data_IF_617532523107
#
_entry.id   IF_617532523107
#
_cell.length_a   1.000
_cell.length_b   1.000
_cell.length_c   1.000
_cell.angle_alpha   90.00
_cell.angle_beta   90.00
_cell.angle_gamma   90.00
#
_symmetry.space_group_name_H-M   'P 1'
#
loop_
_entity.id
_entity.type
_entity.pdbx_description
1 polymer ?
#
# COMPACT_ATOMS: atom_id res chain seq x y z
N UNK A 1 -32.51 -5.85 18.14
CA UNK A 1 -31.38 -7.00 18.23
C UNK A 1 -30.40 -6.73 16.89
N UNK A 2 -31.14 -6.17 15.38
CA UNK A 2 -30.71 -5.94 14.32
C UNK A 2 -29.51 -4.57 14.26
N UNK A 3 -30.50 -3.30 15.19
CA UNK A 3 -30.14 -2.36 15.18
C UNK A 3 -28.67 -2.30 16.35
N UNK A 4 -28.87 -2.75 17.71
CA UNK A 4 -27.43 -3.27 18.36
C UNK A 4 -26.30 -4.05 17.85
N UNK A 5 -27.05 -4.73 17.41
CA UNK A 5 -25.35 -5.31 16.14
C UNK A 5 -24.86 -4.35 15.07
N UNK A 6 -25.78 -3.48 14.87
CA UNK A 6 -25.12 -2.46 13.63
C UNK A 6 -24.24 -1.59 14.14
N UNK A 7 -24.78 -0.67 15.47
CA UNK A 7 -23.71 -0.08 16.04
C UNK A 7 -22.66 -0.45 16.81
N UNK A 8 -22.57 -1.91 17.30
CA UNK A 8 -21.54 -2.99 17.81
C UNK A 8 -20.22 -2.92 16.30
N UNK A 9 -21.29 -3.25 15.11
CA UNK A 9 -20.14 -3.31 14.08
C UNK A 9 -19.34 -2.28 13.44
N UNK A 10 -20.45 -0.86 13.65
CA UNK A 10 -19.86 0.37 13.11
C UNK A 10 -19.05 1.20 14.30
N UNK A 11 -18.81 0.53 15.41
CA UNK A 11 -17.88 0.90 16.51
C UNK A 11 -16.67 -0.34 16.56
N UNK A 12 -16.86 -1.39 16.22
CA UNK A 12 -15.49 -2.33 16.18
C UNK A 12 -14.76 -1.94 14.59
N UNK A 13 -15.45 -1.32 13.85
CA UNK A 13 -14.55 -0.39 12.62
C UNK A 13 -13.43 0.34 12.58
N UNK A 14 -14.90 1.51 13.71
CA UNK A 14 -14.13 2.81 13.73
C UNK A 14 -12.40 2.40 15.22
N UNK A 15 -12.77 1.47 15.90
CA UNK A 15 -11.65 0.83 16.71
C UNK A 15 -10.34 0.41 15.98
N UNK A 16 -11.08 -0.77 15.20
CA UNK A 16 -10.26 -1.44 14.47
C UNK A 16 -9.22 -0.44 13.34
N UNK A 17 -9.99 0.63 12.44
CA UNK A 17 -9.21 1.90 12.18
C UNK A 17 -7.84 2.89 12.80
N UNK A 18 -8.83 2.50 13.80
CA UNK A 18 -7.89 3.87 14.54
C UNK A 18 -6.40 2.75 15.28
N UNK A 19 -6.63 1.71 15.73
CA UNK A 19 -5.77 0.63 15.70
C UNK A 19 -4.58 0.08 14.48
N UNK A 20 -5.13 0.17 13.53
CA UNK A 20 -4.90 0.19 12.14
C UNK A 20 -3.44 1.69 11.93
N UNK A 21 -4.61 2.64 12.15
CA UNK A 21 -3.58 4.13 11.68
C UNK A 21 -2.46 4.13 12.45
N UNK A 22 -2.49 3.68 13.91
CA UNK A 22 -1.42 4.06 14.95
C UNK A 22 0.17 3.09 14.64
N UNK A 23 -0.54 1.91 14.12
CA UNK A 23 0.23 0.49 13.60
C UNK A 23 0.78 1.18 12.22
N UNK A 24 0.21 1.42 11.39
CA UNK A 24 0.79 2.31 10.17
C UNK A 24 1.64 3.23 10.15
N UNK A 25 0.88 4.54 10.93
CA UNK A 25 1.83 5.34 11.20
C UNK A 25 2.97 5.26 12.10
N UNK A 26 3.19 4.49 12.96
CA UNK A 26 4.08 3.51 13.83
C UNK A 26 5.24 3.59 12.84
N UNK A 27 4.94 2.71 11.92
CA UNK A 27 5.57 1.67 10.89
C UNK A 27 6.29 2.81 9.78
N UNK A 28 5.45 3.84 9.56
CA UNK A 28 5.88 4.55 8.57
C UNK A 28 6.58 5.72 9.09
N UNK A 29 6.31 6.19 10.10
CA UNK A 29 7.74 6.98 11.25
C UNK A 29 8.63 6.18 11.33
N UNK A 30 9.23 5.25 11.88
CA UNK A 30 10.13 4.50 12.03
C UNK A 30 10.93 4.63 10.20
N UNK A 31 10.13 3.81 9.22
CA UNK A 31 10.76 3.49 8.16
C UNK A 31 11.27 5.39 7.36
N UNK A 32 10.52 6.26 7.93
CA UNK A 32 10.54 7.38 7.20
C UNK A 32 12.20 7.89 8.21
N UNK A 33 12.32 7.76 9.55
CA UNK A 33 13.75 7.69 10.14
C UNK A 33 14.69 7.37 9.78
N UNK A 34 14.52 6.01 9.20
CA UNK A 34 15.47 5.16 8.70
C UNK A 34 16.19 6.02 7.34
N UNK A 35 15.20 6.29 6.07
CA UNK A 35 15.64 6.63 4.85
C UNK A 35 15.36 8.25 4.56
N UNK A 36 15.23 8.80 5.67
CA UNK A 36 14.85 10.11 5.78
C UNK A 36 16.16 11.14 4.49
N UNK A 37 17.43 10.64 5.12
CA UNK A 37 18.91 10.85 4.37
C UNK A 37 19.18 10.55 2.99
N UNK A 38 18.29 9.37 2.91
CA UNK A 38 18.36 8.56 1.29
C UNK A 38 17.53 9.09 0.52
N UNK A 39 15.88 9.98 0.92
CA UNK A 39 15.39 10.69 0.11
C UNK A 39 15.30 11.90 -0.72
N UNK A 40 14.88 11.97 -1.98
CA UNK A 40 15.08 13.21 -2.62
C UNK A 40 14.82 14.19 -2.04
N UNK A 41 14.25 15.37 -2.21
CA UNK A 41 13.98 16.61 -1.05
C UNK A 41 14.48 17.53 -1.00
N UNK A 42 13.94 18.65 -0.81
CA UNK A 42 14.62 19.68 0.16
C UNK A 42 14.10 19.76 1.52
N UNK A 43 12.75 19.43 1.64
CA UNK A 43 11.77 19.59 2.93
C UNK A 43 11.87 18.25 3.18
N UNK A 44 11.58 18.19 4.81
CA UNK A 44 10.77 16.99 5.25
C UNK A 44 9.02 16.52 4.89
N UNK A 45 8.62 17.37 4.49
CA UNK A 45 7.28 17.43 4.27
C UNK A 45 7.48 17.10 2.49
N UNK A 46 7.72 17.13 1.64
CA UNK A 46 8.82 16.21 0.38
C UNK A 46 9.55 15.09 0.80
N UNK A 47 10.03 14.99 1.08
CA UNK A 47 10.60 13.66 1.59
C UNK A 47 9.75 12.56 2.04
N UNK A 48 8.63 12.89 3.60
CA UNK A 48 7.83 12.13 3.84
C UNK A 48 6.49 11.56 2.88
N UNK A 49 6.32 12.95 1.89
CA UNK A 49 5.16 12.41 0.82
C UNK A 49 5.77 11.62 -0.34
N UNK A 50 7.06 12.02 -0.77
CA UNK A 50 8.03 10.33 -1.89
C UNK A 50 7.86 9.34 -0.93
N UNK A 51 7.82 9.30 0.09
CA UNK A 51 8.25 7.63 1.25
C UNK A 51 6.83 7.68 1.10
N UNK A 52 5.63 8.08 1.28
CA UNK A 52 4.37 7.86 1.12
C UNK A 52 3.62 7.59 -0.01
N UNK A 53 3.83 7.91 -1.38
CA UNK A 53 4.04 7.56 -2.83
C UNK A 53 4.34 6.27 -2.97
N UNK A 54 6.24 6.09 -2.71
CA UNK A 54 6.64 4.76 -3.12
C UNK A 54 5.51 3.60 -1.80
N UNK A 55 5.35 3.77 -0.54
CA UNK A 55 4.80 3.10 -0.18
C UNK A 55 3.50 2.86 -0.05
N UNK A 56 2.28 3.69 -0.89
CA UNK A 56 1.18 3.28 -1.19
C UNK A 56 1.49 2.84 -2.40
N UNK A 57 2.35 3.28 -3.61
CA UNK A 57 2.69 1.95 -4.98
C UNK A 57 3.02 0.92 -4.66
N UNK A 58 4.25 0.47 -3.51
CA UNK A 58 4.23 -1.09 -3.19
C UNK A 58 3.50 -1.89 -2.55
N UNK A 59 2.52 -1.51 -1.53
CA UNK A 59 2.10 -2.08 -0.71
C UNK A 59 0.31 -2.11 -1.02
N UNK A 60 0.14 -1.41 -1.54
CA UNK A 60 -1.60 -1.01 -1.83
C UNK A 60 -1.40 -1.20 -3.74
N UNK A 61 -0.93 -0.08 -4.24
CA UNK A 61 -1.48 -0.07 -5.76
C UNK A 61 -0.82 -1.15 -6.87
N UNK A 62 0.31 -1.52 -6.77
CA UNK A 62 0.92 -2.72 -7.26
C UNK A 62 0.37 -3.85 -6.98
N UNK A 63 -0.24 -4.52 -5.49
CA UNK A 63 -0.58 -5.84 -5.45
C UNK A 63 -2.59 -5.02 -5.77
N UNK A 64 -2.60 -4.34 -5.38
CA UNK A 64 -4.54 -4.18 -5.94
C UNK A 64 -4.85 -4.20 -7.67
N UNK A 65 -3.67 -3.95 -8.55
CA UNK A 65 -4.06 -4.46 -9.95
C UNK A 65 -3.93 -5.93 -10.02
N UNK A 66 -3.32 -6.84 -9.51
CA UNK A 66 -3.71 -8.61 -9.34
C UNK A 66 -4.75 -8.80 -8.25
N UNK A 67 -5.01 -8.32 -7.26
CA UNK A 67 -5.97 -8.75 -6.48
C UNK A 67 -6.69 -7.17 -5.67
N UNK A 68 -7.46 -6.80 -6.85
CA UNK A 68 -8.29 -5.65 -6.59
C UNK A 68 -8.97 -5.96 -5.27
N UNK A 69 -9.98 -5.29 -4.59
CA UNK A 69 -10.48 -5.29 -3.15
C UNK A 69 -12.09 -5.40 -3.98
N UNK A 70 -12.24 -6.27 -3.20
CA UNK A 70 -13.90 -6.90 -3.28
C UNK A 70 -14.68 -6.08 -2.23
N UNK A 71 -15.95 -5.91 -2.52
CA UNK A 71 -17.23 -6.14 -1.20
C UNK A 71 -16.95 -6.92 -0.35
N UNK A 72 -17.36 -6.34 0.82
CA UNK A 72 -18.24 -7.96 1.73
C UNK A 72 -18.77 -8.74 1.02
N UNK A 73 -18.67 -10.33 1.42
CA UNK A 73 -19.57 -11.02 0.81
C UNK A 73 -19.24 -11.89 -0.47
N UNK A 74 -18.02 -11.47 -1.26
CA UNK A 74 -17.90 -11.44 -2.36
C UNK A 74 -16.40 -12.48 -2.24
N UNK A 75 -16.50 -13.35 -2.60
CA UNK A 75 -15.62 -14.63 -2.22
C UNK A 75 -16.08 -15.56 -1.27
N UNK A 76 -15.19 -17.07 -1.31
CA UNK A 76 -15.80 -18.23 -0.42
C UNK A 76 -14.95 -17.94 0.99
N UNK A 77 -15.36 -18.05 1.84
CA UNK A 77 -14.96 -18.38 3.49
C UNK A 77 -13.29 -19.42 3.37
N UNK A 78 -13.12 -20.32 2.57
CA UNK A 78 -12.93 -21.32 2.36
C UNK A 78 -11.00 -20.75 1.87
N UNK A 79 -11.01 -19.86 0.95
CA UNK A 79 -10.09 -19.01 0.30
C UNK A 79 -9.64 -17.96 0.78
N UNK A 80 -10.55 -17.59 1.84
CA UNK A 80 -10.11 -16.11 2.72
C UNK A 80 -8.35 -15.90 2.82
N UNK A 81 -7.66 -17.78 3.46
CA UNK A 81 -6.32 -17.59 4.00
C UNK A 81 -5.64 -17.42 2.65
N UNK A 82 -6.17 -18.11 1.50
CA UNK A 82 -4.70 -18.17 0.29
C UNK A 82 -5.21 -16.77 -0.13
N UNK A 83 -6.09 -16.15 -0.80
CA UNK A 83 -6.38 -14.82 -0.75
C UNK A 83 -5.29 -14.10 -0.13
N UNK A 84 -5.59 -13.74 1.33
CA UNK A 84 -4.59 -13.05 2.09
C UNK A 84 -2.81 -13.34 2.03
N UNK A 85 -2.57 -14.56 1.79
CA UNK A 85 -1.20 -14.95 1.53
C UNK A 85 -1.09 -14.41 0.42
N UNK A 86 -1.95 -14.71 -1.09
CA UNK A 86 -1.38 -14.15 -1.74
C UNK A 86 -0.92 -12.61 -2.13
N UNK A 87 -2.05 -11.79 -1.52
CA UNK A 87 -2.04 -10.33 -1.34
C UNK A 87 -0.51 -10.30 -0.36
N UNK A 88 -0.35 -10.20 0.81
CA UNK A 88 0.46 -10.32 1.13
C UNK A 88 1.88 -10.87 0.88
N UNK A 89 2.17 -11.87 0.39
CA UNK A 89 3.46 -12.07 -0.85
C UNK A 89 3.61 -10.60 -2.11
N UNK A 90 2.71 -11.27 -2.31
CA UNK A 90 2.67 -9.73 -3.30
C UNK A 90 3.44 -8.24 -2.90
N UNK A 91 2.66 -8.20 -2.03
CA UNK A 91 3.10 -6.78 -1.09
C UNK A 91 5.11 -6.83 -0.70
N UNK A 92 4.68 -8.45 -0.19
CA UNK A 92 6.57 -8.56 0.22
C UNK A 92 7.25 -8.43 -1.04
N UNK A 93 7.12 -9.30 -2.09
CA UNK A 93 7.83 -9.10 -3.35
C UNK A 93 8.02 -7.83 -3.66
N UNK A 94 7.12 -6.99 -3.93
CA UNK A 94 6.82 -5.92 -4.58
C UNK A 94 7.74 -5.05 -3.63
N UNK A 95 7.72 -4.75 -2.51
CA UNK A 95 8.31 -3.71 -1.38
C UNK A 95 10.21 -4.08 -1.34
N UNK A 96 10.53 -5.51 -0.89
CA UNK A 96 11.59 -5.97 -1.37
C UNK A 96 12.06 -6.04 -2.50
N UNK A 97 11.52 -6.27 -3.90
CA UNK A 97 11.59 -5.90 -5.43
C UNK A 97 12.22 -4.54 -5.20
N UNK A 98 11.34 -3.45 -4.66
CA UNK A 98 11.54 -1.93 -4.85
C UNK A 98 12.78 -1.49 -4.32
N UNK A 99 13.57 -2.23 -3.00
CA UNK A 99 15.09 -1.82 -2.22
C UNK A 99 15.88 -2.45 -2.84
N UNK A 100 15.92 -3.93 -3.54
CA UNK A 100 16.78 -4.31 -4.44
C UNK A 100 17.14 -3.36 -5.56
N UNK A 101 15.88 -3.25 -6.11
CA UNK A 101 16.21 -2.38 -7.59
C UNK A 101 17.39 -0.82 -7.34
N UNK A 102 16.32 -0.38 -5.81
CA UNK A 102 16.74 1.32 -5.45
C UNK A 102 18.48 0.66 -5.75
N UNK A 103 18.74 -0.35 -4.50
CA UNK A 103 20.10 -0.27 -4.47
C UNK A 103 20.83 -0.79 -6.07
N UNK A 104 20.42 -1.39 -6.58
CA UNK A 104 21.64 -1.52 -7.97
C UNK A 104 21.12 -0.41 -9.21
N UNK A 105 20.39 0.68 -9.09
CA UNK A 105 20.36 2.02 -9.58
C UNK A 105 21.29 2.96 -8.89
N UNK A 106 21.68 2.81 -7.64
CA UNK A 106 23.10 3.22 -6.92
C UNK A 106 24.08 2.79 -7.53
N UNK A 107 24.48 1.61 -7.88
CA UNK A 107 25.43 1.14 -8.88
C UNK A 107 25.85 1.91 -9.85
N UNK A 108 24.90 1.50 -10.73
CA UNK A 108 24.79 2.57 -11.72
C UNK A 108 25.35 4.16 -12.34
N UNK A 109 26.59 5.27 -12.29
CA UNK A 109 26.58 6.09 -12.44
C UNK A 109 26.09 6.50 -13.60
N UNK A 110 25.96 7.88 -13.87
CA UNK A 110 25.42 8.96 -14.81
C UNK A 110 23.52 8.75 -15.37
N UNK A 111 23.58 8.85 -16.88
CA UNK A 111 22.68 8.34 -17.51
C UNK A 111 22.25 6.88 -17.67
N UNK A 112 22.54 6.14 -16.63
CA UNK A 112 22.15 4.10 -16.38
C UNK A 112 21.11 4.30 -15.53
N UNK A 113 21.05 5.40 -14.55
CA UNK A 113 20.08 5.32 -13.16
C UNK A 113 18.22 5.23 -13.28
N UNK A 114 18.24 5.11 -14.57
CA UNK A 114 16.67 4.56 -15.19
C UNK A 114 16.77 3.46 -15.05
N UNK A 115 17.89 2.32 -15.28
CA UNK A 115 18.18 0.76 -15.70
C UNK A 115 17.07 0.60 -14.76
N UNK A 116 17.79 1.05 -13.10
CA UNK A 116 16.91 -0.18 -11.92
C UNK A 116 15.85 0.47 -11.82
N UNK A 117 15.16 1.57 -12.15
CA UNK A 117 13.56 1.75 -12.32
C UNK A 117 12.74 0.97 -13.39
N UNK A 118 13.56 0.91 -14.68
CA UNK A 118 13.09 0.16 -15.66
C UNK A 118 13.05 -1.62 -15.06
N UNK A 119 14.31 -1.90 -14.44
CA UNK A 119 14.32 -3.10 -14.00
C UNK A 119 13.45 -3.33 -13.22
N UNK A 120 12.86 -2.61 -12.57
CA UNK A 120 11.97 -2.71 -10.65
C UNK A 120 10.33 -2.74 -11.81
N UNK A 121 10.09 -2.38 -12.86
CA UNK A 121 9.09 -2.27 -13.79
C UNK A 121 8.47 -4.01 -14.18
N UNK A 122 9.82 -4.12 -15.41
CA UNK A 122 9.86 -5.46 -15.63
C UNK A 122 9.70 -6.59 -14.61
N UNK A 123 10.25 -6.85 -13.69
CA UNK A 123 10.21 -7.97 -12.59
C UNK A 123 8.68 -7.72 -12.31
N UNK A 124 8.12 -6.34 -11.74
CA UNK A 124 6.56 -6.33 -11.30
C UNK A 124 5.68 -7.28 -12.50
N UNK A 125 6.40 -6.57 -13.87
CA UNK A 125 5.87 -7.79 -14.84
C UNK A 125 5.33 -8.76 -14.62
N UNK A 126 6.57 -9.52 -14.69
CA UNK A 126 7.03 -11.17 -14.20
C UNK A 126 6.41 -11.17 -13.19
N UNK A 127 6.34 -10.94 -11.87
CA UNK A 127 5.50 -11.38 -10.99
C UNK A 127 4.30 -11.53 -11.20
N UNK A 128 3.76 -10.34 -11.93
CA UNK A 128 2.43 -9.74 -12.10
C UNK A 128 1.61 -11.02 -12.91
N UNK A 129 2.53 -11.76 -13.79
CA UNK A 129 2.28 -12.90 -14.77
C UNK A 129 2.42 -14.47 -13.74
N UNK A 130 3.32 -14.68 -13.24
CA UNK A 130 3.54 -15.42 -12.51
C UNK A 130 2.48 -16.11 -11.44
N UNK A 131 2.35 -15.09 -10.69
CA UNK A 131 1.29 -15.16 -9.23
C UNK A 131 0.16 -15.58 -9.95
N UNK A 132 -0.51 -16.75 -9.14
CA UNK A 132 -2.09 -17.27 -9.23
C UNK A 132 -2.66 -16.03 -9.17
N UNK A 133 -4.05 -16.74 -10.25
CA UNK A 133 -5.12 -15.78 -10.01
C UNK A 133 -6.19 -15.19 -8.49
N UNK A 134 -7.12 -14.61 -8.80
CA UNK A 134 -8.08 -14.69 -7.26
C UNK A 134 -9.14 -16.26 -7.76
N UNK A 135 -8.95 -17.09 -6.81
CA UNK A 135 -9.37 -18.52 -6.75
C UNK A 135 -10.77 -18.08 -6.89
N UNK A 136 -11.41 -17.05 -6.76
CA UNK A 136 -12.70 -16.78 -6.30
C UNK A 136 -13.76 -15.85 -7.48
N UNK A 137 -14.68 -16.68 -7.90
CA UNK A 137 -15.57 -15.75 -8.69
C UNK A 137 -16.79 -14.25 -8.22
N UNK A 138 -16.73 -13.68 -9.25
CA UNK A 138 -16.97 -12.68 -8.78
C UNK A 138 -18.89 -12.79 -8.87
N UNK A 139 -19.27 -13.12 -7.63
CA UNK A 139 -20.55 -12.86 -8.10
C UNK A 139 -21.90 -11.90 -8.24
N UNK A 140 -21.26 -10.45 -7.18
CA UNK A 140 -21.58 -9.69 -7.15
C UNK A 140 -21.87 -9.07 -8.03
N UNK A 141 -22.76 -7.87 -8.44
CA UNK A 141 -22.65 -6.94 -9.61
C UNK A 141 -21.83 -6.44 -10.19
N UNK A 142 -21.10 -6.22 -11.08
CA UNK A 142 -20.36 -5.65 -11.79
C UNK A 142 -19.93 -3.68 -11.30
N UNK A 143 -20.95 -2.99 -11.34
CA UNK A 143 -21.17 -1.74 -10.92
C UNK A 143 -20.98 -1.61 -9.44
N UNK A 144 -21.47 -2.36 -8.64
CA UNK A 144 -21.20 -2.24 -7.14
C UNK A 144 -19.80 -2.47 -6.98
N UNK A 145 -19.33 -3.88 -7.75
CA UNK A 145 -17.54 -3.92 -7.46
C UNK A 145 -17.16 -2.85 -7.91
N UNK A 146 -17.09 -1.87 -9.04
CA UNK A 146 -16.66 -0.90 -9.49
C UNK A 146 -16.35 0.23 -8.73
N UNK A 147 -17.43 0.06 -8.45
CA UNK A 147 -17.56 1.46 -7.02
C UNK A 147 -17.29 1.34 -5.82
N UNK A 148 -17.18 0.21 -5.46
CA UNK A 148 -16.51 -0.49 -4.23
C UNK A 148 -14.55 -0.31 -4.67
N UNK A 149 -14.52 -0.27 -5.25
CA UNK A 149 -13.05 -0.70 -5.83
C UNK A 149 -12.38 1.02 -6.08
N UNK A 150 -13.27 2.00 -6.56
CA UNK A 150 -12.86 3.04 -6.69
C UNK A 150 -12.99 4.27 -5.69
N UNK A 151 -13.56 3.78 -4.19
CA UNK A 151 -13.71 4.06 -3.06
C UNK A 151 -12.53 3.71 -2.35
N UNK A 152 -12.20 2.25 -2.55
CA UNK A 152 -10.95 1.99 -1.58
C UNK A 152 -9.83 2.59 -2.32
N UNK A 153 -9.78 2.69 -3.84
CA UNK A 153 -8.46 3.72 -4.38
C UNK A 153 -8.29 4.61 -3.67
N UNK A 154 -9.54 5.94 -3.57
CA UNK A 154 -9.91 6.72 -2.71
C UNK A 154 -9.45 7.02 -1.86
N UNK A 155 -10.03 6.23 -0.89
CA UNK A 155 -9.64 6.33 0.20
C UNK A 155 -8.23 5.68 0.79
N UNK A 156 -8.00 4.79 0.70
CA UNK A 156 -6.27 4.49 0.65
C UNK A 156 -5.15 5.40 0.11
N UNK A 157 -5.41 6.13 -1.34
CA UNK A 157 -4.56 7.20 -1.50
C UNK A 157 -4.78 8.43 -0.40
N UNK A 158 -5.87 8.74 0.06
CA UNK A 158 -6.30 9.57 1.15
C UNK A 158 -5.86 9.47 2.32
N UNK A 159 -5.54 8.16 2.62
CA UNK A 159 -4.82 7.97 3.85
C UNK A 159 -3.03 7.98 4.11
N UNK A 160 -2.80 7.24 2.70
CA UNK A 160 -1.26 7.91 2.32
C UNK A 160 -0.95 9.10 1.96
N UNK A 161 -1.73 10.05 1.45
CA UNK A 161 -1.42 11.37 1.16
C UNK A 161 -1.49 12.36 2.75
N UNK A 162 -2.42 11.90 3.47
CA UNK A 162 -2.74 12.50 4.77
C UNK A 162 -1.37 11.90 6.31
N UNK A 163 -0.73 10.67 5.69
CA UNK A 163 0.31 10.46 6.59
C UNK A 163 1.52 10.78 6.82
N UNK A 164 1.70 11.21 5.23
CA UNK A 164 2.87 11.91 4.74
C UNK A 164 3.35 13.24 4.86
N UNK A 165 2.00 14.03 4.74
CA UNK A 165 2.11 15.07 5.05
C UNK A 165 1.95 15.72 6.50
N UNK A 166 1.45 15.13 7.05
CA UNK A 166 1.09 15.03 8.98
C UNK A 166 2.36 14.75 8.99
N UNK A 167 3.27 13.61 9.05
CA UNK A 167 4.18 12.81 9.52
C UNK A 167 5.14 14.36 9.02
N UNK A 168 5.16 14.85 7.46
CA UNK A 168 6.41 15.72 7.36
C UNK A 168 6.32 17.56 8.23
N UNK A 169 5.09 17.26 8.52
CA UNK A 169 5.01 18.57 9.13
C UNK A 169 5.24 18.33 10.50
N UNK A 170 4.88 17.55 10.94
CA UNK A 170 5.47 17.67 12.64
C UNK A 170 6.73 16.87 12.89
N UNK A 171 7.69 16.57 11.55
CA UNK A 171 8.95 16.10 11.70
C UNK A 171 9.85 17.43 11.46
N UNK A 172 9.27 18.71 10.30
CA UNK A 172 9.44 20.16 10.20
C UNK A 172 9.59 20.51 11.53
N UNK A 173 8.78 20.42 12.53
CA UNK A 173 8.69 21.13 14.29
C UNK A 173 9.43 20.67 14.88
N UNK A 174 9.35 19.55 14.78
CA UNK A 174 9.95 18.85 16.21
C UNK A 174 11.67 18.44 16.17
N UNK A 175 12.33 18.51 14.68
CA UNK A 175 13.37 18.00 14.62
C UNK A 175 14.56 19.18 14.36
N UNK A 176 14.70 20.01 15.27
CA UNK A 176 15.65 21.20 15.59
C UNK A 176 17.17 20.66 16.41
#
# INVERSE_FOLDING_TARGET
EYESYRIWQKSGQVLAGIILGIAMGSLFGIVYALSRNSLPGKTDTTKSLILAGIMWMTIYLIPFLKYPANPPTVGEGETVVLRAILYISFIAISGFGALVFYKLSKKFQNNKKYVGMLGYVVFIIIIFIIMPENPDEITAPMNLVNEFRLMSVLGVSSFWLSIGFILGLFWKKYDK
#
